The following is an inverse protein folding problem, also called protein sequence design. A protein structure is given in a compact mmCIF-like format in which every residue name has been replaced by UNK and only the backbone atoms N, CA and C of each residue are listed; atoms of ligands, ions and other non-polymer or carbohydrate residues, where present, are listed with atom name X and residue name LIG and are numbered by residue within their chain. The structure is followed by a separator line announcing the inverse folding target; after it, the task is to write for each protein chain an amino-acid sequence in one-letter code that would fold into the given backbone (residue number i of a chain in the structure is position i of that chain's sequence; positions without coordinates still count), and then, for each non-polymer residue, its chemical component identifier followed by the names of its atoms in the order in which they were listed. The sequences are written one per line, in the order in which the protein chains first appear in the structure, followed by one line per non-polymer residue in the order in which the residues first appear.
data_IF_259557197604
#
_entry.id   IF_259557197604
#
_cell.length_a   1.000
_cell.length_b   1.000
_cell.length_c   1.000
_cell.angle_alpha   90.00
_cell.angle_beta   90.00
_cell.angle_gamma   90.00
#
_symmetry.space_group_name_H-M   'P 1'
#
loop_
_entity.id
_entity.type
_entity.pdbx_description
1 polymer ?
#
# COMPACT_ATOMS: atom_id res chain seq x y z
N UNK A 1 28.21 6.12 31.22
CA UNK A 1 27.77 5.73 32.54
C UNK A 1 27.19 3.76 32.87
N UNK A 2 26.50 3.39 32.11
CA UNK A 2 25.86 1.83 32.23
C UNK A 2 26.74 1.21 32.17
N UNK A 3 28.20 0.98 31.76
CA UNK A 3 29.09 -0.07 32.01
C UNK A 3 29.38 0.02 33.50
N UNK A 4 29.33 1.00 34.00
CA UNK A 4 29.73 0.95 35.50
C UNK A 4 28.80 0.36 36.44
N UNK A 5 27.38 0.98 35.91
CA UNK A 5 26.15 0.37 36.54
C UNK A 5 26.48 -1.32 36.55
N UNK A 6 26.26 -1.81 35.06
CA UNK A 6 25.83 -2.92 35.56
C UNK A 6 27.11 -3.81 35.67
N UNK A 7 28.52 -3.16 35.74
CA UNK A 7 29.40 -3.52 36.67
C UNK A 7 28.56 -4.03 38.06
N UNK A 8 28.91 -2.19 39.01
CA UNK A 8 28.07 -2.37 40.10
C UNK A 8 27.18 -3.63 40.19
N UNK A 9 26.23 -4.16 39.54
CA UNK A 9 25.39 -5.04 39.37
C UNK A 9 25.77 -6.55 39.36
N UNK A 10 27.13 -6.81 39.00
CA UNK A 10 27.85 -7.80 38.65
C UNK A 10 27.77 -8.23 37.47
N UNK A 11 27.60 -7.42 36.49
CA UNK A 11 27.65 -8.25 35.19
C UNK A 11 29.14 -7.51 34.58
N UNK A 12 30.23 -8.34 34.07
CA UNK A 12 31.60 -8.02 34.16
C UNK A 12 31.93 -7.96 33.28
N UNK A 13 30.82 -8.22 31.83
CA UNK A 13 30.83 -8.79 30.18
C UNK A 13 30.12 -7.60 29.82
N UNK A 14 30.53 -6.55 30.48
CA UNK A 14 29.72 -5.33 29.44
C UNK A 14 30.84 -4.18 28.92
N UNK A 15 30.23 -3.65 27.25
CA UNK A 15 31.19 -3.10 27.05
C UNK A 15 30.43 -1.71 26.74
N UNK A 16 30.78 -0.98 26.14
CA UNK A 16 29.76 0.90 25.51
C UNK A 16 30.96 1.20 24.36
N UNK A 17 30.16 1.55 23.38
CA UNK A 17 30.87 2.02 22.08
C UNK A 17 31.23 3.70 22.39
N UNK A 18 32.17 4.42 22.39
CA UNK A 18 32.56 5.44 23.16
C UNK A 18 32.30 6.47 21.85
N UNK A 19 31.08 6.33 21.40
CA UNK A 19 30.30 7.91 20.48
C UNK A 19 30.80 7.56 19.18
N UNK A 20 30.90 6.33 18.76
CA UNK A 20 30.62 5.86 17.14
C UNK A 20 30.44 4.68 16.77
N UNK A 21 29.73 4.85 15.97
CA UNK A 21 29.62 3.42 15.55
C UNK A 21 30.10 1.84 15.51
N UNK A 22 29.37 0.65 15.34
CA UNK A 22 30.47 -0.07 15.50
C UNK A 22 31.41 -0.03 14.17
N UNK A 23 32.35 -0.64 14.43
CA UNK A 23 33.55 -0.90 13.56
C UNK A 23 33.52 -2.62 13.42
N UNK A 24 34.56 -3.08 12.55
CA UNK A 24 35.00 -3.80 11.20
C UNK A 24 35.97 -4.32 13.05
N UNK A 25 36.44 -3.65 13.44
CA UNK A 25 37.53 -4.16 14.48
C UNK A 25 36.56 -4.75 15.62
N UNK A 26 36.06 -4.00 16.10
CA UNK A 26 34.41 -4.58 17.36
C UNK A 26 33.63 -5.70 16.56
N UNK A 27 33.44 -5.64 15.51
CA UNK A 27 32.67 -7.00 14.92
C UNK A 27 33.42 -8.19 14.85
N UNK A 28 34.77 -7.72 14.35
CA UNK A 28 35.81 -9.12 15.01
C UNK A 28 36.17 -9.65 16.24
N UNK A 29 35.95 -9.06 17.24
CA UNK A 29 36.04 -9.27 18.07
C UNK A 29 34.82 -10.39 18.69
N UNK A 30 33.65 -9.24 18.38
CA UNK A 30 32.20 -9.99 18.60
C UNK A 30 31.74 -11.55 17.83
N UNK A 31 32.28 -11.34 16.97
CA UNK A 31 32.11 -12.64 15.83
C UNK A 31 32.09 -14.02 17.30
N UNK A 32 32.48 -14.27 18.13
CA UNK A 32 32.97 -15.56 18.72
C UNK A 32 32.01 -15.60 20.01
N UNK A 33 31.57 -14.61 20.34
CA UNK A 33 30.31 -13.77 21.65
C UNK A 33 29.06 -14.11 21.47
N UNK A 34 28.08 -14.60 22.24
CA UNK A 34 26.74 -14.43 22.12
C UNK A 34 26.69 -12.34 22.85
N UNK A 35 25.72 -11.66 21.74
CA UNK A 35 25.85 -10.78 22.12
C UNK A 35 24.75 -10.00 22.01
N UNK A 36 24.39 -9.42 23.18
CA UNK A 36 22.92 -8.95 23.88
C UNK A 36 23.15 -7.24 23.98
N UNK A 37 22.55 -6.49 23.40
CA UNK A 37 22.03 -5.37 23.11
C UNK A 37 21.27 -4.45 24.34
N UNK A 38 21.58 -4.19 24.84
CA UNK A 38 21.21 -3.28 25.70
C UNK A 38 20.81 -1.60 25.91
N UNK A 39 19.86 -0.60 24.75
CA UNK A 39 19.98 0.25 24.36
C UNK A 39 18.62 0.88 25.04
N UNK A 40 18.81 2.29 24.78
CA UNK A 40 17.42 3.54 25.12
C UNK A 40 16.01 2.67 24.67
N UNK A 41 15.18 2.52 24.92
CA UNK A 41 13.79 2.32 25.08
C UNK A 41 12.65 3.07 23.88
N UNK A 42 13.11 4.30 24.20
CA UNK A 42 12.65 5.29 22.71
C UNK A 42 12.78 4.87 22.05
N UNK A 43 12.03 5.90 20.66
CA UNK A 43 12.36 5.91 19.50
C UNK A 43 13.54 5.66 18.87
N UNK A 44 14.54 6.77 19.77
CA UNK A 44 15.88 6.70 18.93
C UNK A 44 16.96 5.56 18.73
N UNK A 45 16.64 5.24 20.35
CA UNK A 45 17.26 3.90 21.00
C UNK A 45 16.69 2.48 20.26
N UNK A 46 15.64 2.39 19.58
CA UNK A 46 15.38 1.23 19.12
C UNK A 46 15.75 1.29 17.62
N UNK A 47 15.58 2.93 16.39
CA UNK A 47 16.36 2.81 15.82
C UNK A 47 18.00 2.20 15.56
N UNK A 48 18.62 2.80 16.99
CA UNK A 48 20.07 2.38 17.27
C UNK A 48 20.26 1.49 16.72
N UNK A 49 19.36 0.32 18.21
CA UNK A 49 19.21 -0.84 17.70
C UNK A 49 19.21 -1.42 16.90
N UNK A 50 17.90 -1.19 15.90
CA UNK A 50 17.87 -1.66 14.53
C UNK A 50 19.25 -1.68 13.70
N UNK A 51 20.03 -0.34 13.36
CA UNK A 51 21.04 -0.16 12.97
C UNK A 51 22.03 -1.00 13.40
N UNK A 52 22.46 -1.15 14.60
CA UNK A 52 23.74 -2.02 15.47
C UNK A 52 23.22 -3.52 15.05
N UNK A 53 21.74 -3.95 14.72
CA UNK A 53 21.92 -5.82 14.75
C UNK A 53 22.26 -5.24 12.95
N UNK A 54 21.93 -4.93 12.32
CA UNK A 54 22.44 -4.83 10.79
C UNK A 54 23.42 -4.91 10.96
N UNK A 55 24.34 -3.59 11.48
CA UNK A 55 26.16 -4.03 11.40
C UNK A 55 26.51 -5.18 11.99
N UNK A 56 26.06 -6.04 13.26
CA UNK A 56 26.10 -7.28 13.61
C UNK A 56 26.39 -8.43 12.69
N UNK A 57 25.11 -7.76 11.92
CA UNK A 57 24.92 -9.29 11.02
C UNK A 57 25.61 -9.40 9.94
N UNK A 58 25.74 -8.16 8.98
CA UNK A 58 26.44 -7.87 8.47
C UNK A 58 28.49 -8.37 8.26
N UNK A 59 28.36 -8.04 9.75
CA UNK A 59 29.81 -8.76 10.32
C UNK A 59 29.93 -10.04 10.62
N UNK A 60 28.94 -11.40 10.24
CA UNK A 60 28.99 -12.20 10.79
C UNK A 60 28.35 -12.93 12.18
N UNK A 61 27.92 -11.78 12.99
CA UNK A 61 27.87 -12.45 14.25
C UNK A 61 26.34 -12.47 14.51
N UNK A 62 26.29 -13.83 14.81
CA UNK A 62 24.94 -14.62 14.39
C UNK A 62 24.37 -14.41 15.53
N UNK A 63 24.77 -14.63 17.22
CA UNK A 63 24.33 -14.75 17.71
C UNK A 63 23.66 -13.63 18.50
N UNK A 64 22.95 -13.06 18.17
CA UNK A 64 22.83 -11.58 18.68
C UNK A 64 21.15 -11.49 19.53
N UNK A 65 21.00 -10.35 20.70
CA UNK A 65 19.59 -10.73 21.22
C UNK A 65 19.40 -9.38 21.50
N UNK A 66 18.34 -8.85 22.21
CA UNK A 66 17.88 -7.39 22.60
C UNK A 66 16.90 -7.74 23.72
N UNK A 67 17.60 -6.94 24.80
CA UNK A 67 16.83 -6.88 25.90
C UNK A 67 15.59 -5.89 25.58
N UNK A 68 14.51 -6.35 25.88
CA UNK A 68 13.05 -5.81 26.24
C UNK A 68 13.19 -4.91 27.33
N UNK A 69 13.14 -3.78 27.73
CA UNK A 69 13.09 -3.13 28.97
C UNK A 69 11.90 -1.99 29.13
N UNK A 70 10.81 -3.12 29.84
CA UNK A 70 9.45 -2.53 29.74
C UNK A 70 9.46 -0.92 30.74
N UNK A 71 10.62 -0.44 31.57
CA UNK A 71 11.34 0.53 32.21
C UNK A 71 11.30 1.85 32.27
N UNK A 72 11.47 1.71 30.67
CA UNK A 72 12.00 3.24 29.78
C UNK A 72 13.19 4.14 30.47
N UNK A 73 13.97 3.20 30.82
CA UNK A 73 15.10 3.82 32.17
C UNK A 73 16.46 3.28 31.40
N UNK A 74 17.58 3.98 31.70
CA UNK A 74 19.22 3.11 31.20
C UNK A 74 19.39 2.65 32.67
N UNK A 75 20.48 1.78 32.11
CA UNK A 75 21.32 0.76 33.33
C UNK A 75 21.17 1.27 34.43
N UNK A 76 21.74 2.58 34.99
CA UNK A 76 22.37 3.78 36.02
C UNK A 76 21.54 3.80 36.76
N UNK A 77 19.98 4.16 36.30
CA UNK A 77 18.58 4.45 36.73
C UNK A 77 17.85 3.60 37.06
N UNK A 78 17.91 2.29 36.58
CA UNK A 78 17.14 0.89 36.93
C UNK A 78 17.98 0.79 38.46
N UNK A 79 19.26 0.63 38.23
CA UNK A 79 19.84 -0.01 39.69
C UNK A 79 20.22 0.57 41.02
N UNK A 80 19.95 2.18 40.31
CA UNK A 80 19.65 3.81 41.12
C UNK A 80 18.34 3.41 42.05
N UNK A 81 17.56 3.56 41.15
CA UNK A 81 15.86 3.09 41.58
C UNK A 81 15.09 2.12 41.86
N UNK A 82 15.41 1.18 41.41
CA UNK A 82 14.77 0.11 41.64
C UNK A 82 15.73 -1.26 41.73
N UNK A 83 17.07 -1.39 41.93
CA UNK A 83 17.78 -2.08 42.28
C UNK A 83 18.42 -3.20 41.34
N UNK A 84 19.63 -3.94 42.07
CA UNK A 84 20.02 -4.99 41.08
C UNK A 84 19.44 -6.15 40.62
N UNK A 85 18.49 -6.52 41.68
CA UNK A 85 17.85 -8.00 41.14
C UNK A 85 16.71 -7.43 39.81
N UNK A 86 15.93 -6.33 40.32
CA UNK A 86 15.22 -5.51 39.08
C UNK A 86 15.86 -6.10 37.45
N UNK A 87 17.78 -5.06 37.97
CA UNK A 87 18.15 -4.93 36.78
C UNK A 87 18.38 -6.52 36.02
N UNK A 88 18.87 -7.23 36.84
CA UNK A 88 19.14 -8.44 36.23
C UNK A 88 17.64 -9.20 35.22
N UNK A 89 16.95 -9.07 36.27
CA UNK A 89 15.30 -9.47 35.82
C UNK A 89 15.14 -8.94 33.79
N UNK A 90 15.40 -7.57 34.23
CA UNK A 90 15.04 -6.91 32.70
C UNK A 90 15.92 -7.64 31.80
N UNK A 91 17.60 -7.37 32.20
CA UNK A 91 18.29 -8.18 31.26
C UNK A 91 18.70 -9.63 30.32
N UNK A 92 17.71 -10.59 31.75
CA UNK A 92 17.11 -11.77 31.64
C UNK A 92 15.95 -11.60 30.26
N UNK A 93 15.07 -10.60 30.33
CA UNK A 93 13.92 -10.39 29.35
C UNK A 93 14.81 -9.77 28.00
N UNK A 94 15.21 -10.92 26.95
CA UNK A 94 15.82 -10.54 26.02
C UNK A 94 14.98 -11.45 25.16
N UNK A 95 14.90 -10.89 23.68
CA UNK A 95 14.58 -11.84 22.31
C UNK A 95 15.87 -11.55 21.72
N UNK A 96 15.40 -12.65 20.55
CA UNK A 96 16.31 -12.53 19.23
C UNK A 96 16.72 -11.43 18.58
N UNK A 97 17.29 -10.99 18.01
CA UNK A 97 17.80 -9.50 17.07
C UNK A 97 16.53 -9.93 15.43
N UNK A 98 16.65 -11.12 15.60
CA UNK A 98 15.67 -11.77 14.43
C UNK A 98 14.08 -11.07 14.68
N UNK A 99 13.58 -11.82 15.82
CA UNK A 99 12.41 -11.27 16.23
C UNK A 99 12.22 -9.82 16.22
N UNK A 100 13.52 -9.05 17.19
CA UNK A 100 13.34 -7.55 17.24
C UNK A 100 12.85 -6.95 15.71
N UNK A 101 13.64 -7.67 15.15
CA UNK A 101 13.80 -6.92 13.47
C UNK A 101 12.16 -7.08 12.90
N UNK A 102 11.61 -8.18 13.04
CA UNK A 102 10.59 -8.33 12.62
C UNK A 102 9.61 -7.73 13.29
N UNK A 103 9.12 -7.80 14.71
CA UNK A 103 8.40 -7.25 15.13
C UNK A 103 8.24 -5.31 15.19
N UNK A 104 9.41 -4.88 14.96
CA UNK A 104 9.75 -3.66 14.53
C UNK A 104 9.12 -3.12 13.53
N UNK A 105 9.36 -3.53 12.39
CA UNK A 105 8.98 -3.67 11.27
C UNK A 105 7.03 -3.47 11.18
N UNK A 106 7.12 -4.66 11.88
CA UNK A 106 5.30 -5.09 11.97
C UNK A 106 4.91 -4.41 12.22
N UNK A 107 5.23 -3.61 13.90
CA UNK A 107 4.52 -2.53 14.42
C UNK A 107 4.44 -0.99 13.48
N UNK A 108 5.98 -0.76 13.01
CA UNK A 108 5.97 0.64 12.06
C UNK A 108 5.07 0.83 11.28
N UNK A 109 4.59 -0.30 10.15
CA UNK A 109 3.70 -0.29 9.18
C UNK A 109 2.45 -0.65 9.41
N UNK A 110 1.90 -0.90 11.20
CA UNK A 110 0.64 -1.17 11.31
C UNK A 110 0.21 -2.56 11.05
N UNK A 111 1.25 -3.49 10.61
CA UNK A 111 0.74 -4.45 9.48
C UNK A 111 -0.46 -5.23 10.37
N UNK A 112 -0.90 -5.92 11.46
CA UNK A 112 -1.55 -6.39 12.08
C UNK A 112 -3.07 -5.80 12.12
N UNK A 113 -3.12 -4.59 12.28
CA UNK A 113 -4.48 -3.76 12.01
C UNK A 113 -4.60 -3.23 10.53
N UNK A 114 -3.60 -2.44 10.01
CA UNK A 114 -4.26 -2.42 8.59
C UNK A 114 -2.56 -2.90 7.65
N UNK A 115 -3.11 -4.37 7.02
CA UNK A 115 -2.57 -4.94 5.99
C UNK A 115 -2.97 -4.84 4.44
N UNK A 116 -2.39 -3.69 4.44
CA UNK A 116 -2.89 -3.32 3.08
C UNK A 116 -1.32 -3.30 1.89
N UNK A 117 -1.46 -2.73 0.84
CA UNK A 117 -0.53 -2.66 -0.23
C UNK A 117 0.66 -1.73 -0.14
N UNK A 118 0.01 -0.41 0.71
CA UNK A 118 0.86 0.70 1.28
C UNK A 118 1.63 0.31 2.24
N UNK A 119 1.00 -0.35 3.21
CA UNK A 119 2.20 -1.18 3.98
C UNK A 119 2.56 -1.69 3.97
N UNK A 120 2.50 -2.91 3.32
CA UNK A 120 3.12 -4.22 2.79
C UNK A 120 4.52 -3.38 1.71
N UNK A 121 4.40 -2.46 1.38
CA UNK A 121 4.93 -2.21 0.03
C UNK A 121 6.07 -1.05 1.46
N UNK A 122 5.45 -0.48 1.88
CA UNK A 122 6.61 -0.19 2.92
C UNK A 122 7.54 -1.01 3.71
N UNK A 123 6.60 -1.89 4.11
CA UNK A 123 7.39 -2.99 5.45
C UNK A 123 8.84 -3.93 4.17
N UNK A 124 8.47 -4.37 2.96
CA UNK A 124 9.06 -4.56 2.21
C UNK A 124 11.01 -3.37 1.35
N UNK A 125 9.94 -2.45 1.37
CA UNK A 125 11.30 -1.60 1.38
C UNK A 125 12.12 -1.42 2.41
N UNK A 126 11.69 -1.27 3.73
CA UNK A 126 12.55 -1.02 5.17
C UNK A 126 13.03 -2.84 5.52
N UNK A 127 12.64 -3.43 5.35
CA UNK A 127 12.88 -5.05 6.27
C UNK A 127 13.95 -5.33 4.70
N UNK A 128 14.33 -4.81 3.29
CA UNK A 128 14.95 -5.60 2.27
C UNK A 128 16.40 -5.72 2.45
N UNK A 129 16.69 -4.53 3.58
CA UNK A 129 17.93 -4.22 3.62
C UNK A 129 18.52 -4.95 4.84
N UNK A 130 17.69 -5.31 5.80
CA UNK A 130 17.87 -6.39 6.59
C UNK A 130 18.06 -7.68 6.02
N UNK A 131 17.03 -8.27 4.92
CA UNK A 131 17.70 -9.56 4.26
C UNK A 131 18.59 -9.54 3.98
N UNK A 132 18.83 -8.66 3.47
CA UNK A 132 20.11 -9.13 2.70
C UNK A 132 21.50 -9.25 3.76
N UNK A 133 21.56 -8.90 4.81
CA UNK A 133 22.50 -9.20 5.92
C UNK A 133 22.47 -10.74 6.28
N UNK A 134 20.96 -10.86 6.64
CA UNK A 134 20.53 -12.40 7.15
C UNK A 134 20.94 -13.39 6.94
N UNK A 135 21.22 -14.76 7.47
CA UNK A 135 21.84 -15.69 7.02
C UNK A 135 20.39 -16.70 6.33
N UNK A 136 20.41 -18.01 5.91
CA UNK A 136 18.99 -18.64 5.51
C UNK A 136 18.58 -18.64 6.57
N UNK A 137 18.54 -19.25 7.82
CA UNK A 137 18.06 -19.77 8.98
C UNK A 137 16.87 -18.86 9.38
N UNK A 138 17.81 -17.35 9.26
CA UNK A 138 16.79 -16.40 10.15
C UNK A 138 16.21 -16.19 8.97
N UNK A 139 16.22 -15.68 7.35
CA UNK A 139 15.51 -14.83 6.68
C UNK A 139 14.63 -16.25 6.47
N UNK A 140 14.58 -17.39 6.15
CA UNK A 140 13.40 -18.70 6.71
C UNK A 140 12.49 -18.37 7.45
N UNK A 141 12.84 -18.16 9.13
CA UNK A 141 12.25 -17.90 9.79
C UNK A 141 11.04 -16.51 9.85
N UNK A 142 11.57 -15.51 9.13
CA UNK A 142 11.10 -14.35 9.00
C UNK A 142 10.07 -14.41 7.85
N UNK A 143 9.77 -15.02 7.05
CA UNK A 143 9.32 -15.67 5.73
C UNK A 143 7.96 -16.10 6.58
N UNK A 144 8.41 -17.15 7.16
CA UNK A 144 7.25 -18.38 7.40
C UNK A 144 6.72 -17.69 8.46
N UNK A 145 7.24 -16.68 9.31
CA UNK A 145 6.20 -15.66 10.23
C UNK A 145 5.51 -15.01 9.39
N UNK A 146 5.86 -14.28 8.28
CA UNK A 146 4.83 -13.59 7.42
C UNK A 146 3.66 -14.07 7.12
N UNK A 147 4.39 -15.61 6.55
CA UNK A 147 3.36 -16.37 5.85
C UNK A 147 2.33 -17.20 6.93
N UNK A 148 2.98 -17.28 8.14
CA UNK A 148 1.45 -17.84 9.08
C UNK A 148 0.68 -16.80 9.58
N UNK A 149 1.42 -15.16 9.96
CA UNK A 149 0.61 -14.13 10.73
C UNK A 149 -0.32 -13.65 9.47
N UNK A 150 0.15 -13.52 8.62
CA UNK A 150 -0.61 -12.82 7.40
C UNK A 150 -0.56 -13.23 5.68
N UNK A 151 -0.32 -14.89 5.82
CA UNK A 151 -0.96 -15.45 4.65
C UNK A 151 0.06 -14.85 3.38
N UNK A 152 1.48 -13.99 3.99
CA UNK A 152 2.07 -13.52 3.10
C UNK A 152 3.27 -14.16 2.60
N UNK A 153 3.64 -14.25 0.88
CA UNK A 153 5.05 -14.97 0.74
C UNK A 153 6.38 -13.69 0.76
N UNK A 154 7.07 -13.44 1.83
CA UNK A 154 7.60 -12.41 2.10
C UNK A 154 9.20 -12.63 0.96
N UNK A 155 9.83 -13.77 0.94
CA UNK A 155 11.17 -13.97 0.26
C UNK A 155 10.86 -14.27 -1.76
N UNK A 156 9.84 -14.17 -2.40
CA UNK A 156 9.09 -14.43 -3.22
C UNK A 156 8.78 -13.19 -3.80
N UNK A 157 8.79 -12.29 -3.13
CA UNK A 157 7.92 -10.77 -3.68
C UNK A 157 9.39 -10.00 -3.53
N UNK A 158 10.20 -9.89 -2.34
CA UNK A 158 11.64 -9.04 -2.67
C UNK A 158 12.54 -9.48 -3.41
N UNK A 159 12.53 -11.08 -3.82
CA UNK A 159 13.58 -11.10 -5.07
C UNK A 159 13.26 -10.63 -6.56
N UNK A 160 11.51 -10.44 -6.72
CA UNK A 160 11.27 -9.73 -7.76
C UNK A 160 11.49 -8.10 -7.64
N UNK A 161 11.45 -7.87 -6.83
CA UNK A 161 11.99 -6.40 -7.16
C UNK A 161 13.41 -6.13 -7.41
N UNK A 162 14.71 -7.03 -7.43
CA UNK A 162 15.90 -7.13 -7.74
C UNK A 162 15.93 -7.14 -9.30
N UNK A 163 14.99 -8.39 -9.96
CA UNK A 163 14.88 -8.59 -11.16
C UNK A 163 14.57 -7.46 -12.10
N UNK A 164 13.93 -6.53 -11.13
CA UNK A 164 13.59 -5.14 -11.81
C UNK A 164 14.55 -4.23 -12.21
N UNK A 165 15.66 -4.51 -11.27
CA UNK A 165 16.74 -3.45 -11.58
C UNK A 165 18.05 -3.74 -12.00
N UNK A 166 17.69 -5.17 -12.30
CA UNK A 166 19.08 -5.44 -13.35
C UNK A 166 18.78 -6.41 -14.55
N UNK A 167 18.45 -5.85 -15.46
CA UNK A 167 18.06 -6.06 -17.06
C UNK A 167 18.47 -5.28 -18.31
N UNK A 168 19.70 -4.96 -18.03
CA UNK A 168 20.23 -5.08 -19.76
C UNK A 168 20.89 -6.59 -18.74
N UNK A 169 21.31 -7.17 -19.65
CA UNK A 169 22.14 -8.79 -20.04
C UNK A 169 21.39 -9.76 -19.69
N UNK A 170 21.75 -10.84 -20.76
CA UNK A 170 21.05 -12.15 -21.25
C UNK A 170 20.65 -13.29 -20.04
N UNK A 171 20.15 -13.90 -20.52
CA UNK A 171 19.91 -15.32 -20.65
C UNK A 171 18.83 -16.42 -19.91
N UNK A 172 18.14 -17.30 -20.74
CA UNK A 172 17.18 -18.34 -20.48
C UNK A 172 17.01 -19.00 -18.59
N UNK A 173 16.00 -19.13 -18.95
CA UNK A 173 14.81 -20.59 -18.62
C UNK A 173 13.28 -20.01 -17.54
N UNK A 174 12.59 -20.11 -18.14
CA UNK A 174 11.60 -21.48 -18.91
C UNK A 174 10.52 -21.92 -17.49
N UNK A 175 9.78 -21.97 -17.46
CA UNK A 175 8.72 -23.38 -17.73
C UNK A 175 7.31 -22.55 -16.49
N UNK A 176 6.52 -21.91 -17.47
CA UNK A 176 4.77 -22.22 -16.98
C UNK A 176 4.00 -21.83 -18.32
N UNK A 177 3.86 -22.94 -19.60
CA UNK A 177 2.57 -22.38 -20.42
C UNK A 177 1.65 -23.22 -20.35
N UNK A 178 0.79 -22.23 -21.07
CA UNK A 178 -1.13 -22.62 -21.00
C UNK A 178 -1.97 -21.98 -20.27
N UNK A 179 -3.25 -21.10 -20.68
CA UNK A 179 -3.76 -21.42 -21.07
C UNK A 179 -4.71 -19.69 -21.61
N UNK A 180 -4.99 -20.47 -22.76
CA UNK A 180 -7.06 -19.57 -23.30
C UNK A 180 -6.28 -17.85 -23.88
N UNK A 181 -6.87 -17.94 -25.57
CA UNK A 181 -6.72 -17.19 -26.75
C UNK A 181 -8.04 -17.23 -27.36
N UNK A 182 -8.78 -15.98 -27.28
CA UNK A 182 -10.01 -15.80 -27.99
C UNK A 182 -10.02 -15.24 -29.39
N UNK A 183 -10.73 -15.11 -30.58
CA UNK A 183 -10.31 -14.81 -31.87
C UNK A 183 -10.31 -13.40 -32.67
N UNK A 184 -9.70 -13.26 -33.26
CA UNK A 184 -9.60 -12.21 -34.41
C UNK A 184 -10.42 -11.11 -35.16
N UNK A 185 -10.61 -10.13 -35.17
CA UNK A 185 -10.22 -9.22 -36.68
C UNK A 185 -9.27 -8.26 -36.95
N UNK A 186 -8.54 -8.38 -38.18
CA UNK A 186 -7.65 -7.42 -38.78
C UNK A 186 -8.44 -6.49 -39.68
N UNK A 187 -7.39 -5.09 -39.40
CA UNK A 187 -7.45 -4.40 -40.47
C UNK A 187 -5.99 -3.62 -40.78
N UNK A 188 -5.23 -3.99 -41.95
CA UNK A 188 -4.37 -3.17 -42.59
C UNK A 188 -2.91 -3.12 -42.22
N UNK A 189 -1.86 -3.80 -42.85
CA UNK A 189 -0.99 -3.12 -43.29
C UNK A 189 -0.65 -2.23 -44.04
N UNK A 190 0.32 -1.20 -44.16
CA UNK A 190 1.84 -0.65 -45.08
C UNK A 190 2.31 0.04 -44.88
N UNK A 191 3.65 0.28 -45.28
CA UNK A 191 4.67 0.94 -44.64
C UNK A 191 5.34 2.22 -45.04
N UNK A 192 6.23 2.78 -44.11
CA UNK A 192 7.26 3.63 -44.24
C UNK A 192 7.39 5.10 -45.01
N UNK A 193 7.41 6.25 -44.30
CA UNK A 193 8.22 7.30 -44.65
C UNK A 193 7.84 8.24 -45.50
N UNK A 194 8.24 9.53 -44.84
CA UNK A 194 8.50 11.26 -45.03
C UNK A 194 7.18 11.56 -45.43
N UNK A 195 6.96 12.73 -44.56
CA UNK A 195 6.19 14.11 -44.94
C UNK A 195 6.38 14.59 -43.28
N UNK A 196 7.10 15.85 -42.96
CA UNK A 196 6.83 17.17 -42.46
C UNK A 196 6.43 17.36 -41.13
N UNK A 197 7.48 17.91 -40.23
CA UNK A 197 6.98 18.24 -38.81
C UNK A 197 5.89 19.27 -38.54
N UNK A 198 4.78 19.66 -39.06
CA UNK A 198 3.75 20.31 -38.50
C UNK A 198 2.51 19.75 -37.72
N UNK A 199 2.72 18.31 -37.76
CA UNK A 199 1.71 17.43 -36.99
C UNK A 199 1.91 16.89 -35.73
N UNK A 200 3.07 17.13 -35.01
CA UNK A 200 3.62 16.56 -33.85
C UNK A 200 2.53 17.26 -32.44
N UNK A 201 1.98 18.51 -32.68
CA UNK A 201 1.32 18.87 -31.50
C UNK A 201 -0.35 18.68 -31.83
N UNK A 202 -0.81 18.17 -32.97
CA UNK A 202 -2.34 17.94 -33.01
C UNK A 202 -2.21 16.42 -32.52
N UNK A 203 -1.24 15.32 -33.64
CA UNK A 203 -0.84 14.15 -32.98
C UNK A 203 -0.67 13.92 -31.20
N UNK A 204 -0.04 14.66 -30.48
CA UNK A 204 -0.21 14.38 -29.40
C UNK A 204 -0.92 14.84 -28.22
N UNK A 205 -1.77 16.04 -28.60
CA UNK A 205 -3.12 16.28 -27.95
C UNK A 205 -4.46 15.54 -28.32
N UNK A 206 -4.36 14.89 -29.48
CA UNK A 206 -5.59 13.70 -29.65
C UNK A 206 -5.21 12.53 -29.32
N UNK A 207 -4.02 12.22 -29.03
CA UNK A 207 -3.28 11.05 -27.92
C UNK A 207 -3.94 11.06 -26.36
N UNK A 208 -3.91 12.49 -25.87
CA UNK A 208 -3.99 12.47 -24.74
C UNK A 208 -5.50 12.63 -24.25
N UNK A 209 -6.04 13.49 -25.44
CA UNK A 209 -7.28 13.13 -24.91
C UNK A 209 -7.68 11.54 -25.17
N UNK A 210 -7.70 10.65 -26.22
CA UNK A 210 -7.90 9.57 -26.23
C UNK A 210 -7.64 8.53 -25.57
N UNK A 211 -6.36 9.05 -24.81
CA UNK A 211 -5.79 8.57 -23.23
C UNK A 211 -6.82 8.80 -22.00
N UNK A 212 -7.15 9.92 -21.87
CA UNK A 212 -8.52 10.43 -20.91
C UNK A 212 -9.35 9.77 -21.45
N UNK A 213 -9.88 9.52 -22.95
CA UNK A 213 -11.14 8.72 -23.15
C UNK A 213 -10.95 7.36 -22.91
N UNK A 214 -9.91 6.75 -22.79
CA UNK A 214 -9.74 5.24 -22.88
C UNK A 214 -9.75 5.17 -21.13
N UNK A 215 -9.10 6.12 -20.45
CA UNK A 215 -9.16 5.49 -18.92
C UNK A 215 -10.51 5.65 -18.33
N UNK A 216 -11.20 6.78 -18.93
CA UNK A 216 -12.55 7.32 -18.56
C UNK A 216 -13.49 5.90 -19.14
N UNK A 217 -13.24 5.18 -20.30
CA UNK A 217 -13.95 4.27 -20.77
C UNK A 217 -13.91 2.56 -20.22
N UNK A 218 -12.57 2.47 -19.91
CA UNK A 218 -12.33 1.35 -19.41
C UNK A 218 -12.02 0.98 -17.63
N UNK A 219 -12.56 2.39 -17.01
CA UNK A 219 -12.95 2.52 -15.51
C UNK A 219 -14.85 2.50 -15.61
N UNK A 220 -15.43 1.74 -15.93
CA UNK A 220 -16.80 1.61 -15.27
C UNK A 220 -17.21 2.53 -14.03
N UNK A 221 -16.36 2.23 -12.94
CA UNK A 221 -16.52 2.88 -11.54
C UNK A 221 -16.80 4.32 -11.78
N UNK A 222 -15.42 4.96 -12.64
CA UNK A 222 -15.15 5.94 -12.39
C UNK A 222 -16.47 6.80 -13.26
N UNK A 223 -16.94 6.42 -13.93
CA UNK A 223 -18.38 6.49 -14.73
C UNK A 223 -19.25 6.66 -13.83
N UNK A 224 -19.58 5.85 -12.95
CA UNK A 224 -20.70 5.43 -12.02
C UNK A 224 -20.18 6.79 -11.07
N UNK A 225 -19.15 7.47 -10.48
CA UNK A 225 -19.27 8.50 -9.44
C UNK A 225 -19.61 9.63 -10.73
N UNK A 226 -19.28 9.54 -11.76
CA UNK A 226 -19.90 10.67 -12.26
C UNK A 226 -21.67 10.86 -12.54
N UNK A 227 -22.10 9.53 -12.39
CA UNK A 227 -23.53 9.43 -12.74
C UNK A 227 -23.93 9.87 -11.67
N UNK A 228 -23.66 9.59 -10.48
CA UNK A 228 -23.73 9.60 -8.77
C UNK A 228 -24.13 11.27 -8.73
N UNK A 229 -23.24 11.95 -9.47
CA UNK A 229 -23.15 13.65 -8.94
C UNK A 229 -24.53 13.88 -10.57
N UNK A 230 -24.29 13.68 -11.66
CA UNK A 230 -25.50 13.88 -12.44
C UNK A 230 -26.44 13.07 -12.05
N UNK A 231 -27.21 12.13 -11.34
CA UNK A 231 -28.06 11.62 -10.97
C UNK A 231 -27.80 11.65 -9.22
N UNK A 232 -28.11 12.71 -8.65
CA UNK A 232 -28.16 12.26 -6.76
C UNK A 232 -29.43 11.64 -6.42
N UNK A 233 -30.44 11.34 -7.20
CA UNK A 233 -31.17 10.23 -6.54
C UNK A 233 -30.79 8.45 -6.62
N UNK A 234 -30.40 8.63 -7.64
CA UNK A 234 -29.38 6.82 -8.20
C UNK A 234 -28.68 7.32 -7.08
N UNK A 235 -27.73 8.15 -6.77
CA UNK A 235 -26.84 7.92 -5.74
C UNK A 235 -26.88 7.49 -4.40
N UNK A 236 -28.50 8.01 -3.91
CA UNK A 236 -29.18 7.54 -2.85
C UNK A 236 -29.65 6.18 -2.87
N UNK A 237 -29.89 5.89 -3.61
CA UNK A 237 -30.41 4.52 -3.90
C UNK A 237 -29.44 3.67 -3.78
N UNK A 238 -28.28 3.87 -4.24
CA UNK A 238 -27.06 3.39 -4.64
C UNK A 238 -26.21 2.81 -2.41
N UNK A 239 -26.25 3.83 -2.26
CA UNK A 239 -25.61 4.04 -0.96
C UNK A 239 -26.69 3.13 0.31
N UNK A 240 -27.82 3.47 0.01
CA UNK A 240 -28.76 2.58 1.21
C UNK A 240 -28.92 0.79 0.41
N UNK A 241 -27.94 0.55 -0.77
CA UNK A 241 -27.65 -0.83 -0.45
C UNK A 241 -26.54 -1.36 0.27
N UNK A 242 -27.17 -2.32 1.08
CA UNK A 242 -26.13 -3.01 2.36
C UNK A 242 -24.73 -3.29 1.37
N UNK A 243 -23.61 -2.72 2.00
CA UNK A 243 -22.39 -3.32 1.25
C UNK A 243 -21.77 -2.52 0.11
N UNK A 244 -22.53 -1.62 0.07
CA UNK A 244 -22.22 -0.90 -1.79
C UNK A 244 -20.91 -0.34 -1.92
N UNK A 245 -20.48 -0.06 -0.55
CA UNK A 245 -18.73 0.14 -0.25
C UNK A 245 -18.11 -0.79 -1.03
N UNK A 246 -18.27 -1.59 -0.93
CA UNK A 246 -17.01 -2.76 -1.33
C UNK A 246 -16.81 -3.10 -2.98
N UNK A 247 -17.80 -2.37 -3.78
CA UNK A 247 -17.22 -2.51 -5.04
C UNK A 247 -16.46 -1.37 -5.60
N UNK A 248 -16.28 -0.03 -4.31
CA UNK A 248 -15.17 0.92 -4.55
C UNK A 248 -13.96 0.88 -3.94
N UNK A 249 -14.03 -0.43 -3.22
CA UNK A 249 -12.70 -0.95 -1.90
C UNK A 249 -11.68 -0.39 -3.19
N UNK A 250 -11.31 -1.17 -4.10
CA UNK A 250 -9.99 -1.70 -4.94
C UNK A 250 -10.20 -0.59 -5.82
N UNK A 251 -8.75 0.28 -6.35
CA UNK A 251 -8.37 0.41 -5.31
C UNK A 251 -8.27 1.93 -4.05
N UNK A 252 -7.42 1.98 -3.64
CA UNK A 252 -7.98 2.51 -2.06
C UNK A 252 -7.66 4.25 -2.52
N UNK A 253 -6.93 4.46 -4.08
CA UNK A 253 -7.48 5.86 -4.30
C UNK A 253 -9.11 6.45 -4.73
N UNK A 254 -9.67 5.41 -5.44
CA UNK A 254 -11.21 5.15 -5.87
C UNK A 254 -12.19 4.91 -5.03
N UNK A 255 -11.85 4.08 -3.49
CA UNK A 255 -12.24 4.68 -2.31
C UNK A 255 -12.13 5.38 -1.88
N UNK A 256 -11.35 6.09 -1.53
CA UNK A 256 -11.15 7.47 -1.01
C UNK A 256 -12.32 8.26 -1.60
N UNK A 257 -12.35 8.77 -3.13
CA UNK A 257 -12.56 9.43 -3.86
C UNK A 257 -14.40 8.93 -4.10
N UNK A 258 -14.55 7.87 -3.53
CA UNK A 258 -15.88 7.36 -3.00
C UNK A 258 -16.50 7.89 -2.23
N UNK A 259 -15.67 7.69 -1.02
CA UNK A 259 -16.30 8.30 0.16
C UNK A 259 -16.47 9.45 0.37
N UNK A 260 -15.33 10.17 -0.28
CA UNK A 260 -15.11 11.84 -0.24
C UNK A 260 -16.60 12.53 -1.39
N UNK A 261 -16.91 11.62 -1.87
CA UNK A 261 -18.35 12.39 -3.15
C UNK A 261 -19.25 11.49 -2.42
N UNK A 262 -19.54 10.67 -1.49
CA UNK A 262 -20.98 10.58 -0.77
C UNK A 262 -20.77 11.33 0.29
N UNK A 263 -19.76 11.49 0.98
CA UNK A 263 -19.66 12.79 1.96
C UNK A 263 -20.38 14.21 1.49
N UNK A 264 -19.95 14.30 0.65
CA UNK A 264 -20.36 16.00 0.04
C UNK A 264 -21.91 15.49 -0.43
N UNK A 265 -21.90 14.09 -0.72
CA UNK A 265 -23.75 14.44 -1.50
C UNK A 265 -24.35 14.31 -0.08
N UNK A 266 -24.26 13.63 0.46
CA UNK A 266 -25.18 13.34 1.95
C UNK A 266 -25.31 14.61 2.16
N UNK A 267 -24.23 15.37 2.36
CA UNK A 267 -24.32 16.92 2.84
C UNK A 267 -25.66 17.94 2.16
N UNK A 268 -25.42 17.39 0.98
CA UNK A 268 -26.29 18.17 -0.63
C UNK A 268 -27.87 17.97 0.53
N UNK A 269 -27.94 16.29 0.08
CA UNK A 269 -29.52 15.77 0.49
C UNK A 269 -30.01 16.47 1.78
N UNK A 270 -28.88 16.50 2.60
CA UNK A 270 -29.81 17.17 3.89
C UNK A 270 -30.15 18.54 3.69
N UNK A 271 -29.56 19.36 3.26
CA UNK A 271 -29.79 20.92 2.62
C UNK A 271 -30.83 21.10 2.00
N UNK A 272 -31.23 19.72 0.91
CA UNK A 272 -32.34 20.01 0.18
C UNK A 272 -33.71 19.91 1.00
N UNK A 273 -33.58 19.14 1.96
CA UNK A 273 -34.93 18.79 3.10
C UNK A 273 -35.41 20.21 3.68
N UNK A 274 -34.67 21.22 3.96
CA UNK A 274 -34.79 22.61 4.30
C UNK A 274 -34.81 23.77 3.54
N UNK A 275 -35.65 23.98 2.75
CA UNK A 275 -35.96 25.19 2.05
C UNK A 275 -35.81 25.68 0.58
N UNK A 276 -36.21 26.59 -0.41
CA UNK A 276 -35.62 26.64 -1.25
C UNK A 276 -35.38 28.44 -1.26
N UNK A 277 -33.91 28.73 -1.40
CA UNK A 277 -33.54 29.67 -1.39
C UNK A 277 -32.31 29.83 -2.84
N UNK A 278 -32.30 31.48 -3.58
CA UNK A 278 -31.05 31.30 -4.52
C UNK A 278 -29.91 30.55 -3.60
N UNK A 279 -29.56 31.08 -2.72
CA UNK A 279 -28.33 30.56 -1.99
C UNK A 279 -28.23 29.11 -2.48
N UNK A 280 -29.19 28.21 -2.09
CA UNK A 280 -28.88 26.96 -1.93
C UNK A 280 -28.59 26.56 -3.69
N UNK A 281 -28.78 26.99 -4.43
CA UNK A 281 -28.62 26.76 -5.73
C UNK A 281 -26.80 26.70 -6.06
N UNK A 282 -26.66 28.26 -5.45
CA UNK A 282 -24.59 28.11 -5.37
C UNK A 282 -24.11 27.15 -4.42
N UNK A 283 -24.74 26.82 -3.68
CA UNK A 283 -23.89 26.03 -2.84
C UNK A 283 -24.14 24.47 -3.23
N UNK A 284 -25.54 24.18 -4.14
CA UNK A 284 -25.60 23.21 -5.17
C UNK A 284 -24.30 22.81 -6.30
N UNK A 285 -24.13 23.96 -6.84
CA UNK A 285 -23.32 23.98 -7.82
C UNK A 285 -21.68 24.31 -7.28
N UNK A 286 -21.77 24.67 -6.16
CA UNK A 286 -20.20 24.44 -5.66
C UNK A 286 -20.05 23.04 -5.26
N UNK A 287 -21.00 22.75 -4.96
CA UNK A 287 -20.73 21.43 -4.22
C UNK A 287 -20.77 20.16 -5.41
N UNK A 288 -21.54 20.48 -6.47
CA UNK A 288 -21.05 19.78 -8.00
C UNK A 288 -19.72 19.92 -8.22
N UNK A 289 -19.15 21.00 -8.19
CA UNK A 289 -17.74 21.31 -8.81
C UNK A 289 -16.28 20.76 -8.05
N UNK A 290 -17.08 21.13 -7.17
CA UNK A 290 -15.71 20.09 -5.87
C UNK A 290 -15.92 18.77 -6.04
N UNK A 291 -16.59 18.01 -5.65
CA UNK A 291 -16.94 16.54 -6.07
C UNK A 291 -16.70 16.26 -7.58
N UNK A 292 -16.56 16.97 -8.71
CA UNK A 292 -16.01 16.64 -10.08
C UNK A 292 -14.41 17.08 -9.73
N UNK A 293 -13.82 18.08 -9.40
CA UNK A 293 -12.78 17.93 -8.98
C UNK A 293 -12.10 16.84 -8.53
N UNK A 294 -12.81 16.13 -7.19
CA UNK A 294 -11.91 14.89 -6.72
C UNK A 294 -12.22 13.79 -7.45
N UNK A 295 -12.91 13.85 -8.40
CA UNK A 295 -12.92 12.90 -9.64
C UNK A 295 -11.63 13.29 -10.96
N UNK A 296 -11.59 14.48 -11.06
CA UNK A 296 -10.16 14.69 -11.70
C UNK A 296 -8.51 14.43 -11.20
N UNK A 297 -8.57 15.32 -9.53
CA UNK A 297 -7.73 14.32 -8.78
C UNK A 297 -7.99 12.89 -9.27
N UNK A 298 -8.71 11.97 -9.24
CA UNK A 298 -8.35 10.67 -9.39
C UNK A 298 -7.81 9.96 -10.58
N UNK A 299 -8.27 10.75 -11.20
CA UNK A 299 -7.56 10.75 -12.74
C UNK A 299 -6.56 10.72 -13.10
N UNK A 300 -6.25 12.04 -12.74
CA UNK A 300 -4.52 12.55 -12.69
C UNK A 300 -3.21 11.39 -11.88
N UNK A 301 -4.21 11.05 -10.35
CA UNK A 301 -3.34 9.89 -9.95
C UNK A 301 -3.15 8.55 -10.60
N UNK A 302 -4.15 8.22 -11.42
CA UNK A 302 -4.07 7.11 -12.34
C UNK A 302 -3.56 7.17 -13.61
N UNK A 303 -3.36 8.10 -14.04
CA UNK A 303 -2.69 8.65 -15.67
C UNK A 303 -0.97 9.17 -15.21
N UNK A 304 -0.18 8.16 -15.96
CA UNK A 304 1.19 8.66 -15.47
C UNK A 304 1.94 9.41 -16.30
N UNK A 305 1.29 10.24 -17.20
CA UNK A 305 1.26 11.41 -18.19
C UNK A 305 0.80 12.28 -18.64
N UNK A 306 -0.12 12.78 -17.50
CA UNK A 306 -1.48 13.62 -18.19
C UNK A 306 -1.31 14.92 -17.22
N UNK A 307 -1.15 16.13 -17.77
CA UNK A 307 -1.12 17.41 -17.22
C UNK A 307 -2.13 17.80 -16.50
N UNK A 308 -2.67 18.04 -15.27
CA UNK A 308 -3.74 19.09 -14.50
C UNK A 308 -4.77 19.75 -15.40
N UNK A 309 -3.65 20.33 -16.58
CA UNK A 309 -4.57 21.67 -17.64
C UNK A 309 -5.42 20.68 -18.62
N UNK A 310 -4.24 19.57 -19.14
CA UNK A 310 -5.29 18.45 -20.03
C UNK A 310 -6.56 17.82 -19.19
N UNK A 311 -6.07 17.49 -18.10
CA UNK A 311 -7.30 16.99 -17.26
C UNK A 311 -8.99 17.49 -17.40
N UNK A 312 -8.18 18.87 -17.18
CA UNK A 312 -9.54 20.06 -17.37
C UNK A 312 -9.98 20.19 -18.12
N UNK A 313 -9.15 20.67 -19.21
CA UNK A 313 -9.87 20.80 -20.64
C UNK A 313 -10.46 19.67 -21.25
N UNK A 314 -10.50 18.31 -21.30
CA UNK A 314 -11.09 17.03 -21.34
C UNK A 314 -12.10 16.61 -21.00
N UNK A 315 -11.93 17.02 -19.53
CA UNK A 315 -13.08 15.97 -18.43
C UNK A 315 -14.27 16.79 -19.15
N UNK A 316 -14.64 18.38 -19.22
CA UNK A 316 -15.75 19.05 -19.20
C UNK A 316 -16.25 18.55 -20.66
N UNK A 317 -15.28 17.72 -21.67
CA UNK A 317 -15.91 17.71 -23.19
C UNK A 317 -16.65 15.71 -23.13
N UNK A 318 -15.71 15.52 -22.28
CA UNK A 318 -16.18 13.95 -21.99
C UNK A 318 -17.63 14.04 -20.89
N UNK A 319 -17.51 14.73 -19.91
CA UNK A 319 -18.90 15.17 -19.29
C UNK A 319 -20.35 15.69 -20.42
N UNK A 320 -19.94 15.87 -21.57
CA UNK A 320 -20.80 16.51 -22.30
C UNK A 320 -21.36 15.14 -23.05
N UNK A 321 -20.23 14.35 -23.29
CA UNK A 321 -20.65 12.82 -23.80
C UNK A 321 -21.44 12.04 -22.99
N UNK A 322 -20.98 12.13 -22.08
CA UNK A 322 -21.93 11.06 -20.69
C UNK A 322 -22.82 11.30 -20.68
N UNK A 323 -23.45 12.96 -20.57
CA UNK A 323 -25.04 13.94 -20.28
C UNK A 323 -25.77 13.57 -20.82
N UNK A 324 -25.35 13.32 -22.66
CA UNK A 324 -26.11 13.16 -23.70
C UNK A 324 -26.45 11.31 -23.76
N UNK A 325 -25.81 10.55 -23.17
CA UNK A 325 -25.93 9.22 -22.61
C UNK A 325 -26.88 8.72 -21.87
N UNK A 326 -27.07 10.10 -20.87
CA UNK A 326 -27.98 9.88 -19.59
C UNK A 326 -29.14 10.08 -19.99
N UNK A 327 -29.42 10.67 -21.26
CA UNK A 327 -30.78 11.41 -21.56
C UNK A 327 -32.21 10.13 -21.80
N UNK A 328 -32.00 8.60 -21.38
CA UNK A 328 -33.00 7.56 -21.09
C UNK A 328 -32.99 7.02 -20.32
N UNK A 329 -34.16 7.48 -19.43
CA UNK A 329 -34.52 6.81 -18.18
C UNK A 329 -34.63 5.54 -17.92
N UNK A 330 -33.29 4.80 -18.52
CA UNK A 330 -33.36 3.21 -18.10
C UNK A 330 -32.96 2.83 -16.44
N UNK A 331 -33.51 1.64 -15.75
CA UNK A 331 -32.80 0.84 -15.16
C UNK A 331 -31.30 0.83 -14.99
N UNK A 332 -30.59 1.46 -14.11
CA UNK A 332 -29.04 0.58 -14.59
C UNK A 332 -28.64 -0.32 -13.70
N UNK A 333 -27.70 -1.36 -14.69
CA UNK A 333 -27.22 -2.63 -14.25
C UNK A 333 -25.86 -2.48 -12.90
N UNK A 334 -25.92 -3.25 -11.82
CA UNK A 334 -24.66 -3.17 -11.17
C UNK A 334 -23.81 -3.88 -11.71
N UNK A 335 -24.31 -4.88 -12.58
CA UNK A 335 -22.79 -5.93 -13.33
C UNK A 335 -22.17 -5.90 -13.29
N UNK A 336 -21.53 -4.42 -14.41
CA UNK A 336 -20.34 -4.09 -14.41
C UNK A 336 -19.22 -3.72 -13.70
N UNK A 337 -20.05 -2.63 -12.42
CA UNK A 337 -19.28 -2.22 -11.37
C UNK A 337 -18.65 -3.71 -10.38
N UNK A 338 -19.56 -4.88 -10.63
CA UNK A 338 -18.85 -6.30 -9.95
C UNK A 338 -17.94 -6.81 -11.06
N UNK A 339 -18.32 -7.02 -12.62
CA UNK A 339 -16.69 -6.89 -12.79
C UNK A 339 -15.75 -6.20 -13.01
N UNK A 340 -15.87 -5.44 -12.72
CA UNK A 340 -14.44 -4.65 -12.84
C UNK A 340 -14.01 -4.03 -11.48
N UNK A 341 -14.84 -4.59 -10.66
CA UNK A 341 -14.32 -4.74 -9.28
C UNK A 341 -13.19 -6.03 -9.09
N UNK A 342 -14.07 -7.42 -9.99
CA UNK A 342 -13.32 -8.57 -9.55
C UNK A 342 -12.38 -8.53 -10.42
N UNK A 343 -11.95 -8.06 -11.46
CA UNK A 343 -10.73 -7.52 -12.21
C UNK A 343 -10.03 -6.97 -11.49
N UNK A 344 -10.32 -5.61 -10.70
CA UNK A 344 -9.14 -4.97 -10.26
C UNK A 344 -9.01 -5.25 -8.85
N UNK A 345 -9.58 -6.62 -8.67
CA UNK A 345 -9.46 -7.30 -7.59
C UNK A 345 -8.62 -8.41 -7.14
N UNK A 346 -8.95 -9.05 -8.31
CA UNK A 346 -7.62 -9.73 -8.89
C UNK A 346 -5.92 -9.38 -9.47
N UNK A 347 -6.59 -8.38 -9.98
CA UNK A 347 -5.02 -7.82 -10.30
C UNK A 347 -4.00 -7.68 -9.22
N UNK A 348 -4.76 -6.48 -8.30
CA UNK A 348 -3.99 -6.38 -7.05
C UNK A 348 -3.72 -7.54 -6.12
N UNK A 349 -4.73 -8.76 -5.87
CA UNK A 349 -3.96 -9.32 -5.56
C UNK A 349 -2.81 -10.61 -6.47
N UNK A 350 -2.53 -10.14 -7.67
CA UNK A 350 -1.88 -10.53 -8.58
C UNK A 350 -0.48 -10.22 -8.17
N UNK A 351 -0.87 -8.75 -8.64
CA UNK A 351 0.46 -7.51 -7.89
C UNK A 351 1.12 -7.94 -6.67
N UNK A 352 0.43 -8.12 -5.79
CA UNK A 352 0.52 -8.48 -4.13
C UNK A 352 1.23 -9.60 -3.92
N UNK A 353 0.97 -10.61 -4.95
CA UNK A 353 1.09 -12.08 -4.68
C UNK A 353 0.71 -12.84 -3.65
N UNK A 354 -0.80 -11.80 -3.13
CA UNK A 354 -1.68 -12.45 -2.05
C UNK A 354 -1.90 -13.97 -2.67
N UNK A 355 -2.00 -15.19 -1.82
CA UNK A 355 -2.80 -16.48 -1.95
C UNK A 355 -4.28 -15.94 -1.27
N UNK A 356 -5.42 -16.28 -2.00
CA UNK A 356 -6.67 -16.12 -1.26
C UNK A 356 -7.00 -17.18 -0.45
N UNK A 357 -7.09 -17.00 0.58
CA UNK A 357 -7.74 -18.40 0.95
C UNK A 357 -9.43 -18.60 0.96
N UNK A 358 -9.81 -19.60 0.80
CA UNK A 358 -10.80 -20.21 0.48
C UNK A 358 -12.28 -19.44 1.61
N UNK A 359 -12.29 -18.89 2.21
CA UNK A 359 -13.06 -18.36 3.28
C UNK A 359 -13.00 -16.92 3.13
N UNK A 360 -12.19 -16.04 3.00
CA UNK A 360 -12.22 -14.72 2.58
C UNK A 360 -12.97 -14.71 0.96
N UNK A 361 -12.54 -15.51 0.05
CA UNK A 361 -13.29 -15.84 -1.53
C UNK A 361 -14.38 -16.05 -1.62
N UNK A 362 -14.78 -16.67 -0.29
CA UNK A 362 -16.66 -16.83 -0.32
C UNK A 362 -17.37 -16.02 0.26
N UNK A 363 -16.39 -15.16 1.19
CA UNK A 363 -17.35 -14.13 1.55
C UNK A 363 -17.22 -13.03 0.95
N UNK A 364 -16.57 -12.60 0.33
CA UNK A 364 -16.67 -11.65 -1.29
C UNK A 364 -17.44 -11.85 -2.41
N UNK A 365 -17.19 -13.06 -3.03
CA UNK A 365 -18.16 -14.07 -3.35
C UNK A 365 -19.48 -14.05 -3.20
N UNK A 366 -19.84 -13.82 -2.05
CA UNK A 366 -20.97 -14.07 -1.26
C UNK A 366 -21.95 -12.50 -1.14
N UNK A 367 -20.79 -11.71 -0.59
CA UNK A 367 -21.50 -10.20 -0.94
C UNK A 367 -21.88 -9.84 -2.24
N UNK A 368 -21.05 -10.16 -3.28
CA UNK A 368 -20.69 -9.79 -4.71
C UNK A 368 -22.26 -10.49 -5.76
N UNK A 369 -22.43 -11.44 -4.61
CA UNK A 369 -24.11 -12.07 -5.22
C UNK A 369 -25.14 -11.31 -4.86
N UNK A 370 -25.21 -10.67 -3.88
CA UNK A 370 -26.05 -10.00 -3.59
C UNK A 370 -26.56 -8.80 -4.35
N UNK A 371 -25.28 -8.22 -4.99
CA UNK A 371 -25.76 -7.25 -6.32
C UNK A 371 -25.70 -7.92 -7.86
N UNK A 372 -25.73 -8.81 -7.42
CA UNK A 372 -25.90 -9.15 -9.06
C UNK A 372 -27.20 -9.07 -9.59
N UNK A 373 -27.35 -9.05 -10.70
CA UNK A 373 -28.75 -8.94 -11.77
C UNK A 373 -29.49 -7.77 -10.62
N UNK A 374 -29.36 -7.26 -9.61
CA UNK A 374 -29.51 -5.75 -9.32
C UNK A 374 -29.73 -4.63 -10.11
N UNK A 375 -30.74 -3.94 -10.76
CA UNK A 375 -30.75 -2.89 -11.24
C UNK A 375 -31.10 -1.55 -10.09
N UNK A 376 -30.46 -0.33 -10.38
CA UNK A 376 -31.08 0.94 -9.68
C UNK A 376 -31.57 1.90 -10.37
#
# INVERSE_FOLDING_TARGET
MDVISLYKAGIHNTVAIMGTALTSDHLYLLNKHEVILFLDSDQAGRDATLKSIKTLYAGKVNNVSVVINTLEKDAGEILDKHGKETLLDVINQKVSAVDFIYESFVNKHNLRTNFKYNSVKDFNKDIKEYMLVLNYDQKSYISNRMKSEFNYDLIGNINSTTAYQNSDDDGYNQYYDDYYQPPYQEFLKQPFDQYYEQDNRYLTHTNKFNEIKNILASNIRIKFLIYFILKPELAKKFYNLENSRILFSKPESLLNTFDSIKEEQMKYFDLLNGQEEPTIKEIINNSELLMHNKIKKLIINLSQNISEKDVNDFYEKSLEEIKETISNGGKVSLNPLITEFQQAFKNENQEMKIVLNSKLNLNIKNTLLEFKDKKI
#
